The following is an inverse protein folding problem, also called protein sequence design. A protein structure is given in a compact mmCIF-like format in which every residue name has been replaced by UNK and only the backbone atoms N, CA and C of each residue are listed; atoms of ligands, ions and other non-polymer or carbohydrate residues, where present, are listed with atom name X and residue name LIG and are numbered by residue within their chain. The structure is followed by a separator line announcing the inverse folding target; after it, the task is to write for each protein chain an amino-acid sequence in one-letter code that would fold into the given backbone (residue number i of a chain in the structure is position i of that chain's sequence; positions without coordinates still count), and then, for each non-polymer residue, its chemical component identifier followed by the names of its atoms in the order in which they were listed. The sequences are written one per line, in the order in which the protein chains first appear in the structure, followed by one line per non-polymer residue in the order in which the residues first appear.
data_IF_405717625685
#
_entry.id   IF_405717625685
#
_cell.length_a   1.000
_cell.length_b   1.000
_cell.length_c   1.000
_cell.angle_alpha   90.00
_cell.angle_beta   90.00
_cell.angle_gamma   90.00
#
_symmetry.space_group_name_H-M   'P 1'
#
loop_
_entity.id
_entity.type
_entity.pdbx_description
1 polymer ?
#
# COMPACT_ATOMS: atom_id res chain seq x y z
N UNK A 1 -42.49 2.12 -28.45
CA UNK A 1 -41.68 2.74 -28.44
C UNK A 1 -40.68 2.14 -26.98
N UNK A 2 -40.00 1.17 -26.93
CA UNK A 2 -39.85 0.08 -26.14
C UNK A 2 -38.51 -0.84 -26.26
N UNK A 3 -37.96 -0.53 -27.09
CA UNK A 3 -36.66 -1.53 -27.99
C UNK A 3 -35.46 -0.46 -27.84
N UNK A 4 -35.41 0.71 -27.88
CA UNK A 4 -33.77 1.43 -27.87
C UNK A 4 -33.25 1.21 -26.75
N UNK A 5 -34.05 1.29 -25.49
CA UNK A 5 -33.36 1.87 -24.33
C UNK A 5 -32.94 -0.22 -23.70
N UNK A 6 -33.86 -0.62 -24.06
CA UNK A 6 -33.57 -2.14 -24.33
C UNK A 6 -32.16 -2.81 -24.45
N UNK A 7 -31.78 -2.16 -25.89
CA UNK A 7 -30.52 -2.51 -26.59
C UNK A 7 -29.58 -1.51 -26.51
N UNK A 8 -29.43 -0.43 -26.00
CA UNK A 8 -28.91 0.57 -25.09
C UNK A 8 -27.91 -0.41 -23.97
N UNK A 9 -29.17 -1.03 -23.01
CA UNK A 9 -28.57 -1.81 -21.98
C UNK A 9 -27.72 -3.46 -22.12
N UNK A 10 -28.15 -4.00 -23.48
CA UNK A 10 -27.21 -5.22 -23.81
C UNK A 10 -25.93 -4.61 -24.84
N UNK A 11 -25.87 -3.60 -25.34
CA UNK A 11 -24.68 -3.02 -25.62
C UNK A 11 -23.83 -3.04 -24.74
N UNK A 12 -24.38 -1.94 -23.58
CA UNK A 12 -23.33 -1.66 -22.68
C UNK A 12 -22.85 -2.98 -21.38
N UNK A 13 -23.51 -4.14 -21.68
CA UNK A 13 -23.53 -5.31 -20.93
C UNK A 13 -22.27 -6.11 -21.38
N UNK A 14 -22.42 -6.08 -23.03
CA UNK A 14 -22.19 -6.40 -24.00
C UNK A 14 -20.57 -6.08 -24.24
N UNK A 15 -20.37 -4.72 -24.14
CA UNK A 15 -18.81 -3.84 -24.41
C UNK A 15 -18.15 -4.06 -22.70
N UNK A 16 -19.27 -4.08 -21.69
CA UNK A 16 -18.48 -4.38 -20.49
C UNK A 16 -17.51 -5.68 -20.32
N UNK A 17 -18.28 -6.98 -20.91
CA UNK A 17 -17.92 -7.90 -20.39
C UNK A 17 -16.68 -8.23 -21.64
N UNK A 18 -16.92 -7.46 -22.93
CA UNK A 18 -15.40 -7.87 -23.57
C UNK A 18 -14.23 -7.04 -23.01
N UNK A 19 -14.31 -6.05 -22.65
CA UNK A 19 -12.95 -5.33 -21.44
C UNK A 19 -12.56 -5.89 -20.37
N UNK A 20 -13.69 -6.51 -19.66
CA UNK A 20 -12.92 -7.77 -18.63
C UNK A 20 -12.53 -8.58 -19.00
N UNK A 21 -12.82 -9.25 -20.66
CA UNK A 21 -12.40 -10.23 -20.85
C UNK A 21 -10.84 -10.02 -21.05
N UNK A 22 -10.58 -8.55 -22.29
CA UNK A 22 -9.19 -8.52 -22.80
C UNK A 22 -8.49 -8.24 -21.42
N UNK A 23 -8.62 -7.48 -20.69
CA UNK A 23 -8.10 -7.65 -19.24
C UNK A 23 -7.26 -8.61 -18.65
N UNK A 24 -8.34 -9.61 -18.63
CA UNK A 24 -7.82 -11.02 -18.32
C UNK A 24 -7.25 -11.87 -18.75
N UNK A 25 -6.65 -11.68 -20.24
CA UNK A 25 -6.21 -12.00 -21.44
C UNK A 25 -6.53 -12.74 -21.87
N UNK A 26 -8.55 -13.43 -21.61
CA UNK A 26 -8.92 -14.17 -22.25
C UNK A 26 -9.55 -14.34 -24.02
N UNK A 27 -8.92 -14.97 -24.68
CA UNK A 27 -9.38 -14.91 -25.68
C UNK A 27 -11.02 -15.15 -26.93
N UNK A 28 -11.51 -14.43 -26.95
CA UNK A 28 -12.80 -15.36 -27.53
C UNK A 28 -12.97 -17.10 -28.55
N UNK A 29 -12.08 -17.32 -28.28
CA UNK A 29 -11.44 -18.69 -29.40
C UNK A 29 -11.36 -19.42 -27.85
N UNK A 30 -11.06 -19.01 -26.57
CA UNK A 30 -10.57 -19.52 -25.58
C UNK A 30 -12.24 -20.09 -24.76
N UNK A 31 -13.13 -19.12 -25.23
CA UNK A 31 -14.38 -19.19 -24.62
C UNK A 31 -15.25 -20.10 -25.72
N UNK A 32 -14.86 -20.77 -27.04
CA UNK A 32 -15.29 -21.10 -27.70
C UNK A 32 -14.54 -22.48 -27.18
N UNK A 33 -13.72 -22.72 -26.93
CA UNK A 33 -13.00 -24.44 -26.50
C UNK A 33 -13.49 -24.33 -25.30
N UNK A 34 -13.77 -23.29 -24.39
CA UNK A 34 -14.45 -24.19 -23.06
C UNK A 34 -15.70 -24.45 -23.24
N UNK A 35 -16.49 -24.55 -24.48
CA UNK A 35 -17.93 -24.83 -24.75
C UNK A 35 -19.26 -23.71 -24.22
N UNK A 36 -18.38 -22.73 -23.59
CA UNK A 36 -19.78 -21.63 -22.92
C UNK A 36 -20.70 -20.73 -23.82
N UNK A 37 -19.94 -20.16 -25.00
CA UNK A 37 -20.66 -20.10 -26.11
C UNK A 37 -19.57 -20.04 -27.83
N UNK A 38 -20.71 -20.00 -28.47
CA UNK A 38 -20.03 -19.93 -29.69
C UNK A 38 -19.23 -18.75 -29.98
N UNK A 39 -18.30 -18.86 -31.07
CA UNK A 39 -17.49 -17.13 -31.21
C UNK A 39 -18.94 -16.28 -32.17
N UNK A 40 -19.58 -17.02 -33.13
CA UNK A 40 -20.77 -16.08 -33.49
C UNK A 40 -21.57 -15.24 -32.47
N UNK A 41 -21.98 -16.07 -31.02
CA UNK A 41 -23.08 -15.51 -30.59
C UNK A 41 -22.58 -14.41 -29.53
N UNK A 42 -20.86 -15.05 -29.18
CA UNK A 42 -20.13 -14.12 -28.38
C UNK A 42 -19.84 -12.59 -28.94
N UNK A 43 -19.38 -12.86 -29.93
CA UNK A 43 -19.41 -11.36 -31.06
C UNK A 43 -20.99 -10.69 -31.02
N UNK A 44 -21.56 -11.25 -31.02
CA UNK A 44 -23.02 -10.40 -31.24
C UNK A 44 -23.42 -9.75 -29.98
N UNK A 45 -23.37 -11.00 -28.69
CA UNK A 45 -23.41 -10.23 -27.36
C UNK A 45 -22.41 -9.03 -27.14
N UNK A 46 -20.55 -8.77 -27.35
CA UNK A 46 -19.97 -7.99 -27.17
C UNK A 46 -20.50 -6.57 -27.85
N UNK A 47 -21.07 -7.14 -29.01
CA UNK A 47 -21.84 -5.73 -29.67
C UNK A 47 -22.88 -4.95 -29.68
N UNK A 48 -23.67 -5.78 -28.56
CA UNK A 48 -24.71 -5.44 -28.26
C UNK A 48 -25.91 -6.01 -29.04
N UNK A 49 -26.00 -6.91 -29.97
CA UNK A 49 -26.84 -7.15 -31.12
C UNK A 49 -27.76 -8.15 -30.54
N UNK A 50 -26.99 -9.38 -29.72
CA UNK A 50 -27.97 -10.09 -28.87
C UNK A 50 -27.76 -10.23 -27.37
N UNK A 51 -28.82 -10.34 -26.82
CA UNK A 51 -28.45 -11.30 -24.40
C UNK A 51 -28.76 -12.42 -24.72
N UNK A 52 -27.35 -12.78 -23.99
CA UNK A 52 -27.28 -14.76 -23.69
C UNK A 52 -28.77 -14.64 -22.99
N UNK A 53 -28.17 -16.41 -22.78
CA UNK A 53 -29.38 -16.55 -21.70
C UNK A 53 -28.94 -16.81 -20.62
N UNK A 54 -29.87 -16.70 -19.62
CA UNK A 54 -29.28 -16.90 -17.99
C UNK A 54 -28.22 -18.23 -17.82
N UNK A 55 -28.09 -19.35 -18.13
CA UNK A 55 -27.37 -20.01 -17.91
C UNK A 55 -25.85 -19.84 -18.70
N UNK A 56 -25.99 -19.11 -19.85
CA UNK A 56 -24.71 -19.11 -20.42
C UNK A 56 -24.09 -17.80 -19.78
N UNK A 57 -24.98 -16.63 -19.13
CA UNK A 57 -24.25 -15.16 -18.60
C UNK A 57 -23.89 -16.07 -17.25
N UNK A 58 -24.38 -16.82 -16.82
CA UNK A 58 -23.48 -17.40 -15.11
C UNK A 58 -22.45 -17.66 -15.66
N UNK A 59 -22.19 -18.33 -16.78
CA UNK A 59 -20.54 -19.24 -16.66
C UNK A 59 -20.00 -17.95 -17.59
N UNK A 60 -20.19 -17.28 -18.28
CA UNK A 60 -19.44 -16.15 -19.03
C UNK A 60 -18.90 -15.25 -17.51
N UNK A 61 -20.21 -14.91 -16.28
CA UNK A 61 -19.39 -14.30 -15.85
C UNK A 61 -18.43 -15.55 -14.93
N UNK A 62 -18.77 -16.54 -14.07
CA UNK A 62 -17.72 -17.28 -13.53
C UNK A 62 -16.39 -16.70 -14.04
N UNK A 63 -15.90 -17.41 -15.32
CA UNK A 63 -15.16 -16.85 -16.36
C UNK A 63 -14.11 -15.36 -16.14
N UNK A 64 -15.42 -14.41 -16.21
CA UNK A 64 -14.55 -13.35 -15.48
C UNK A 64 -14.24 -13.33 -14.34
N UNK A 65 -14.58 -13.91 -13.39
CA UNK A 65 -14.57 -14.01 -11.83
C UNK A 65 -15.59 -13.02 -11.52
N UNK A 66 -16.60 -12.43 -12.24
CA UNK A 66 -17.28 -12.05 -11.29
C UNK A 66 -18.92 -12.54 -10.96
N UNK A 67 -19.03 -12.39 -9.63
CA UNK A 67 -20.63 -12.18 -9.22
C UNK A 67 -21.53 -12.69 -10.01
N UNK A 68 -22.39 -13.83 -9.70
CA UNK A 68 -24.02 -13.83 -10.61
C UNK A 68 -24.40 -12.73 -10.67
N UNK A 69 -25.15 -12.67 -11.33
CA UNK A 69 -26.22 -11.81 -11.96
C UNK A 69 -25.60 -10.46 -12.04
N UNK A 70 -24.43 -10.04 -12.58
CA UNK A 70 -23.40 -8.66 -12.83
C UNK A 70 -23.83 -8.36 -14.25
N UNK A 71 -24.34 -9.24 -15.36
CA UNK A 71 -24.56 -8.77 -16.78
C UNK A 71 -25.96 -8.44 -16.24
N UNK A 72 -26.92 -8.84 -15.73
CA UNK A 72 -28.15 -8.80 -15.47
C UNK A 72 -28.29 -6.84 -15.19
N UNK A 73 -27.65 -6.77 -14.16
CA UNK A 73 -27.07 -5.58 -13.52
C UNK A 73 -26.85 -4.78 -14.17
N UNK A 74 -25.67 -4.66 -14.88
CA UNK A 74 -24.70 -3.63 -16.41
C UNK A 74 -26.32 -3.71 -17.29
N UNK A 75 -27.37 -4.71 -17.40
CA UNK A 75 -28.63 -3.89 -18.81
C UNK A 75 -29.58 -3.32 -18.10
N UNK A 76 -29.56 -3.44 -16.84
CA UNK A 76 -30.46 -2.53 -16.30
C UNK A 76 -30.37 -1.57 -15.37
N UNK A 77 -28.65 -1.20 -15.20
CA UNK A 77 -28.87 0.55 -14.81
C UNK A 77 -28.70 1.11 -15.77
N UNK A 78 -30.19 2.21 -15.60
CA UNK A 78 -30.11 3.36 -16.39
C UNK A 78 -28.89 4.41 -16.18
N UNK A 79 -28.60 5.25 -17.04
CA UNK A 79 -27.11 5.68 -17.09
C UNK A 79 -27.11 6.96 -16.01
N UNK A 80 -26.71 6.24 -14.98
CA UNK A 80 -25.76 7.56 -14.48
C UNK A 80 -24.20 7.42 -15.15
N UNK A 81 -24.14 8.64 -15.27
CA UNK A 81 -22.78 9.30 -16.32
C UNK A 81 -21.60 8.06 -15.69
N UNK A 82 -20.77 7.69 -16.72
CA UNK A 82 -19.28 6.86 -15.90
C UNK A 82 -18.48 7.26 -14.90
N UNK A 83 -18.83 6.43 -13.90
CA UNK A 83 -17.33 6.74 -13.18
C UNK A 83 -17.45 8.47 -12.26
N UNK A 84 -17.98 9.08 -11.87
CA UNK A 84 -17.84 9.69 -11.17
C UNK A 84 -18.30 9.59 -9.55
N UNK A 85 -19.28 8.72 -8.96
CA UNK A 85 -19.72 8.60 -7.50
C UNK A 85 -18.52 7.92 -6.62
N UNK A 86 -17.63 6.37 -7.52
CA UNK A 86 -17.24 6.15 -7.44
C UNK A 86 -15.48 6.29 -6.73
N UNK A 87 -15.28 7.69 -7.77
CA UNK A 87 -14.30 8.22 -7.71
C UNK A 87 -14.41 9.37 -6.48
N UNK A 88 -15.65 9.83 -6.61
CA UNK A 88 -15.53 11.42 -5.73
C UNK A 88 -16.02 10.39 -4.04
N UNK A 89 -16.15 9.13 -4.16
CA UNK A 89 -16.08 8.55 -2.39
C UNK A 89 -15.03 8.03 -2.27
N UNK A 90 -14.16 7.63 -3.44
CA UNK A 90 -12.80 6.92 -2.96
C UNK A 90 -11.59 8.44 -2.41
N UNK A 91 -12.15 9.62 -3.41
CA UNK A 91 -11.46 10.61 -3.62
C UNK A 91 -11.77 11.54 -1.92
N UNK A 92 -12.93 11.26 -1.29
CA UNK A 92 -13.44 12.09 0.00
C UNK A 92 -12.85 11.22 0.60
N UNK A 93 -12.97 9.55 0.97
CA UNK A 93 -11.91 9.21 1.73
C UNK A 93 -10.44 8.97 2.01
N UNK A 94 -10.01 8.98 0.52
CA UNK A 94 -8.63 9.44 0.52
C UNK A 94 -8.18 10.97 0.88
N UNK A 95 -9.18 11.88 1.13
CA UNK A 95 -9.17 12.81 1.59
C UNK A 95 -9.19 13.24 3.18
N UNK A 96 -10.27 12.36 3.40
CA UNK A 96 -10.59 12.28 4.72
C UNK A 96 -9.18 11.59 6.05
N UNK A 97 -8.90 10.52 4.96
CA UNK A 97 -8.09 9.66 5.83
C UNK A 97 -6.55 10.31 5.22
N UNK A 98 -6.30 11.56 4.14
CA UNK A 98 -5.02 12.24 4.44
C UNK A 98 -4.91 13.48 5.63
N UNK A 99 -6.31 13.77 5.87
CA UNK A 99 -6.50 15.02 6.82
C UNK A 99 -6.47 14.54 8.38
N UNK A 100 -6.50 12.83 8.50
CA UNK A 100 -6.32 12.03 9.77
C UNK A 100 -5.02 11.83 9.94
N UNK A 101 -4.13 11.45 8.67
CA UNK A 101 -2.83 11.65 8.89
C UNK A 101 -2.08 12.46 8.80
N UNK A 102 -2.53 13.44 8.39
CA UNK A 102 -1.85 15.00 8.92
C UNK A 102 -2.38 15.20 10.50
N UNK A 103 -3.06 15.43 11.07
CA UNK A 103 -3.29 15.44 12.49
C UNK A 103 -2.55 14.53 13.55
N UNK A 104 -2.96 13.35 12.93
CA UNK A 104 -1.87 11.94 13.92
C UNK A 104 0.20 12.93 13.73
N UNK A 105 0.47 12.94 12.41
CA UNK A 105 1.66 13.52 12.19
C UNK A 105 1.63 15.06 13.14
N UNK A 106 0.71 16.03 12.65
CA UNK A 106 1.07 17.07 13.29
C UNK A 106 1.67 16.82 15.18
N UNK A 107 0.31 15.82 15.41
CA UNK A 107 0.50 15.38 16.94
C UNK A 107 1.53 14.92 17.41
N UNK A 108 2.55 13.68 16.67
CA UNK A 108 3.72 13.24 16.80
C UNK A 108 4.91 14.14 16.49
N UNK A 109 4.82 15.05 16.05
CA UNK A 109 5.72 16.00 15.38
C UNK A 109 6.37 16.82 16.94
N UNK A 110 4.73 17.64 17.22
CA UNK A 110 4.73 18.15 18.40
C UNK A 110 5.52 17.40 19.57
N UNK A 111 5.47 16.10 19.70
CA UNK A 111 5.60 15.25 21.05
C UNK A 111 7.16 15.09 20.49
N UNK A 112 7.77 15.23 19.30
CA UNK A 112 9.12 15.35 19.20
C UNK A 112 10.06 16.49 19.82
N UNK A 113 9.19 17.75 19.18
CA UNK A 113 9.64 19.38 20.00
C UNK A 113 9.38 19.43 21.48
N UNK A 114 8.63 18.12 21.66
CA UNK A 114 8.68 18.34 23.32
C UNK A 114 9.59 17.60 24.48
N UNK A 115 10.30 16.83 23.42
CA UNK A 115 11.16 15.56 24.11
C UNK A 115 12.56 16.36 25.18
N UNK A 116 12.73 16.00 25.86
CA UNK A 116 13.46 16.78 27.01
C UNK A 116 14.95 16.48 26.51
N UNK A 117 16.33 17.06 27.15
CA UNK A 117 17.57 17.28 26.59
C UNK A 117 17.82 15.99 26.99
N UNK A 118 19.19 15.38 25.98
CA UNK A 118 19.81 14.23 26.42
C UNK A 118 19.97 13.40 27.51
N UNK A 119 20.65 14.54 28.23
CA UNK A 119 20.75 14.34 29.52
C UNK A 119 20.00 13.56 30.30
N UNK A 120 18.66 14.40 30.09
CA UNK A 120 17.57 14.13 31.31
C UNK A 120 17.31 12.34 30.97
N UNK A 121 16.98 11.79 32.53
CA UNK A 121 16.39 10.66 32.78
C UNK A 121 15.19 10.11 32.37
N UNK A 122 14.23 11.05 31.58
CA UNK A 122 13.43 10.55 31.00
C UNK A 122 13.27 10.71 29.75
N UNK A 123 14.39 11.18 28.86
CA UNK A 123 14.72 11.57 28.00
C UNK A 123 14.62 9.56 27.03
N UNK A 124 15.21 8.71 27.28
CA UNK A 124 15.54 7.33 26.85
C UNK A 124 14.07 6.90 26.56
N UNK A 125 13.66 6.55 27.57
CA UNK A 125 11.97 6.07 27.54
C UNK A 125 10.91 6.98 26.55
N UNK A 126 11.00 8.31 26.37
CA UNK A 126 10.39 9.63 25.92
C UNK A 126 10.60 9.18 24.15
N UNK A 127 11.78 9.36 24.03
CA UNK A 127 12.33 8.48 22.75
C UNK A 127 12.17 7.48 22.09
N UNK A 128 12.27 6.83 23.07
CA UNK A 128 11.40 5.29 22.13
C UNK A 128 10.42 5.14 21.69
N UNK A 129 9.64 5.61 22.47
CA UNK A 129 7.83 5.93 22.21
C UNK A 129 7.59 7.02 21.14
N UNK A 130 8.41 7.84 21.06
CA UNK A 130 8.30 9.06 19.77
C UNK A 130 8.89 8.29 18.44
N UNK A 131 9.75 7.20 18.87
CA UNK A 131 10.38 6.31 17.69
C UNK A 131 9.36 5.46 16.93
N UNK A 132 8.54 4.75 17.94
CA UNK A 132 7.61 3.96 17.46
C UNK A 132 6.59 4.80 16.86
N UNK A 133 6.01 5.99 17.21
CA UNK A 133 4.58 6.41 16.67
C UNK A 133 5.55 7.32 15.47
N UNK A 134 6.41 7.29 15.43
CA UNK A 134 6.94 8.10 14.05
C UNK A 134 6.90 6.66 12.87
N UNK A 135 7.47 5.69 13.01
CA UNK A 135 8.01 4.46 12.50
C UNK A 135 5.86 4.18 12.16
N UNK A 136 5.33 3.86 12.69
CA UNK A 136 3.75 3.45 12.75
C UNK A 136 3.59 4.43 11.44
N UNK A 137 3.82 5.72 12.06
CA UNK A 137 3.16 7.52 11.14
C UNK A 137 3.49 6.97 9.51
N UNK A 138 5.32 6.63 9.32
CA UNK A 138 5.95 6.41 8.22
C UNK A 138 4.93 5.50 7.38
N UNK A 139 5.19 4.13 7.95
CA UNK A 139 3.88 3.07 7.46
C UNK A 139 2.72 3.64 6.83
N UNK A 140 1.94 4.29 8.01
CA UNK A 140 1.24 4.74 7.40
C UNK A 140 0.68 5.89 6.33
N UNK A 141 1.40 6.78 6.28
CA UNK A 141 1.75 7.97 5.37
C UNK A 141 2.38 7.39 3.90
N UNK A 142 2.85 6.39 4.17
CA UNK A 142 3.99 5.84 3.02
C UNK A 142 2.49 4.81 2.23
N UNK A 143 1.92 3.99 2.80
CA UNK A 143 1.02 3.97 2.26
C UNK A 143 -0.08 4.43 1.51
N UNK A 144 -0.57 5.45 2.48
CA UNK A 144 -1.13 6.35 1.70
C UNK A 144 -0.74 6.99 0.16
N UNK A 145 0.62 7.32 0.75
CA UNK A 145 1.07 8.25 -0.65
C UNK A 145 1.07 7.26 -1.96
N UNK A 146 1.24 5.75 -1.64
CA UNK A 146 1.10 4.73 -3.16
C UNK A 146 -0.61 4.62 -3.05
N UNK A 147 -1.53 4.87 -2.32
CA UNK A 147 -2.90 4.94 -2.71
C UNK A 147 -3.71 6.08 -3.15
N UNK A 148 -3.13 7.80 -3.21
CA UNK A 148 -3.38 8.71 -2.92
C UNK A 148 -2.96 9.20 -3.88
N UNK A 149 -2.31 8.35 -4.93
CA UNK A 149 -1.64 9.62 -6.42
C UNK A 149 -0.14 10.38 -5.75
N UNK A 150 0.11 9.68 -4.60
CA UNK A 150 1.04 10.41 -4.48
C UNK A 150 0.90 11.66 -4.36
N UNK A 151 -0.27 12.43 -3.64
CA UNK A 151 -0.45 14.26 -3.25
C UNK A 151 1.24 14.70 -3.27
N UNK A 152 1.56 15.49 -3.51
CA UNK A 152 2.62 16.59 -3.28
C UNK A 152 2.86 16.48 -1.84
N UNK A 153 1.21 17.28 -1.03
CA UNK A 153 1.49 17.21 0.57
C UNK A 153 2.02 16.44 1.26
N UNK A 154 1.46 14.71 0.62
CA UNK A 154 1.68 13.63 1.23
C UNK A 154 2.59 13.25 0.62
N UNK A 155 3.76 13.48 -0.26
CA UNK A 155 5.11 13.51 -0.36
C UNK A 155 6.18 14.29 0.20
N UNK A 156 5.48 15.50 1.22
CA UNK A 156 6.27 16.15 1.75
C UNK A 156 6.38 15.65 3.25
N UNK A 157 4.87 15.61 3.79
CA UNK A 157 4.90 14.35 5.10
C UNK A 157 5.61 13.61 4.98
N UNK A 158 5.55 12.42 4.28
CA UNK A 158 6.49 11.17 4.37
C UNK A 158 7.77 11.58 4.31
N UNK A 159 8.69 12.69 3.31
CA UNK A 159 9.87 13.19 3.76
C UNK A 159 10.17 14.04 5.42
N UNK A 160 9.31 14.83 5.85
CA UNK A 160 9.45 15.39 7.18
C UNK A 160 9.43 14.21 8.03
N UNK A 161 8.47 13.06 8.13
CA UNK A 161 8.43 12.15 9.12
C UNK A 161 9.64 11.60 8.93
N UNK A 162 10.45 11.23 8.14
CA UNK A 162 11.58 10.22 8.07
C UNK A 162 12.51 11.52 8.73
N UNK A 163 13.05 12.51 8.10
CA UNK A 163 13.46 13.74 8.47
C UNK A 163 13.53 13.67 9.98
N UNK A 164 12.71 13.53 11.10
CA UNK A 164 12.64 13.91 12.17
C UNK A 164 12.71 12.27 12.86
N UNK A 165 12.59 11.18 12.07
CA UNK A 165 12.66 9.83 12.52
C UNK A 165 14.68 10.08 12.60
N UNK A 166 14.93 10.23 12.14
CA UNK A 166 16.61 10.08 11.58
C UNK A 166 17.37 11.15 12.35
N UNK A 167 17.13 12.30 12.50
CA UNK A 167 17.15 13.71 13.34
C UNK A 167 17.25 12.88 14.98
N UNK A 168 15.80 12.11 15.19
CA UNK A 168 15.57 11.82 16.67
C UNK A 168 16.60 9.77 16.92
N UNK A 169 16.76 9.36 15.80
CA UNK A 169 17.70 8.65 15.95
C UNK A 169 19.27 8.91 16.53
N UNK A 170 19.75 10.01 15.30
CA UNK A 170 20.84 10.47 15.75
C UNK A 170 21.08 11.07 17.10
N UNK A 171 20.48 12.22 17.54
CA UNK A 171 20.19 12.23 19.32
C UNK A 171 20.12 10.94 19.89
N UNK A 172 19.41 9.71 19.58
CA UNK A 172 18.93 9.26 20.61
C UNK A 172 20.37 8.28 20.61
N UNK A 173 20.72 7.99 19.23
CA UNK A 173 22.47 7.50 19.65
C UNK A 173 23.22 7.55 20.13
N UNK A 174 23.49 9.34 20.27
CA UNK A 174 24.86 10.53 21.08
C UNK A 174 24.35 10.26 22.50
N UNK A 175 23.19 10.01 23.04
CA UNK A 175 23.04 9.61 24.80
C UNK A 175 23.75 8.12 25.35
N UNK A 176 23.76 8.50 26.51
CA UNK A 176 24.30 7.46 26.98
C UNK A 176 24.00 5.95 26.93
N UNK A 177 22.47 6.28 26.96
CA UNK A 177 21.39 5.10 27.39
C UNK A 177 21.23 4.48 26.08
N UNK A 178 21.67 4.72 24.69
CA UNK A 178 22.01 5.06 23.69
C UNK A 178 21.94 2.97 23.58
N UNK A 179 20.71 2.65 22.47
CA UNK A 179 20.31 1.09 22.66
C UNK A 179 21.24 0.74 21.40
N UNK A 180 21.37 -0.59 21.22
CA UNK A 180 21.77 -1.15 19.76
C UNK A 180 21.36 -0.93 18.72
N UNK A 181 19.75 -1.02 18.74
CA UNK A 181 19.50 -0.68 17.59
C UNK A 181 19.49 0.75 16.59
N UNK A 182 19.39 2.02 18.02
CA UNK A 182 19.91 3.14 17.67
C UNK A 182 21.58 3.32 17.36
N UNK A 183 22.53 2.65 17.69
CA UNK A 183 23.78 3.00 17.63
C UNK A 183 24.04 2.21 16.16
N UNK A 184 23.30 1.10 15.81
CA UNK A 184 23.58 0.39 14.56
C UNK A 184 22.93 1.41 13.43
N UNK A 185 21.65 1.76 13.93
CA UNK A 185 20.78 2.62 12.56
C UNK A 185 22.04 3.77 11.90
N UNK A 186 22.29 4.43 12.87
CA UNK A 186 22.95 5.81 12.63
C UNK A 186 24.68 5.59 11.94
N UNK A 187 25.33 4.41 12.51
CA UNK A 187 26.25 4.35 12.06
C UNK A 187 26.26 3.47 10.28
N UNK A 188 24.80 2.42 10.29
CA UNK A 188 24.56 2.06 8.88
C UNK A 188 24.42 3.43 8.13
N UNK A 189 23.34 3.90 8.51
CA UNK A 189 22.83 5.24 7.55
C UNK A 189 24.05 6.23 7.25
N UNK A 190 24.84 6.24 8.17
CA UNK A 190 25.99 7.51 7.70
C UNK A 190 27.17 6.46 7.14
N UNK A 191 26.99 5.44 6.84
CA UNK A 191 28.02 4.37 6.05
C UNK A 191 27.17 3.95 4.32
N UNK A 192 25.97 5.17 4.42
CA UNK A 192 24.62 4.45 3.19
C UNK A 192 24.90 3.21 3.01
N UNK A 193 24.74 1.89 3.99
CA UNK A 193 24.69 0.67 4.05
C UNK A 193 23.03 0.53 4.06
N UNK A 194 22.11 -0.07 3.19
CA UNK A 194 20.84 -0.91 3.80
C UNK A 194 20.85 -1.56 4.52
N UNK A 195 19.58 -2.45 4.82
CA UNK A 195 19.18 -3.12 5.72
C UNK A 195 20.20 -4.29 5.13
N UNK A 196 19.62 -5.01 3.89
CA UNK A 196 20.14 -6.00 3.69
C UNK A 196 21.77 -6.34 3.40
N UNK A 197 22.51 -4.63 3.09
CA UNK A 197 23.98 -5.25 2.81
C UNK A 197 24.68 -5.25 4.64
N UNK A 198 23.92 -4.64 5.62
CA UNK A 198 24.17 -4.96 6.73
C UNK A 198 23.84 -6.07 7.37
N UNK A 199 22.92 -6.64 6.74
CA UNK A 199 22.46 -8.38 6.89
C UNK A 199 23.75 -8.83 6.78
N UNK A 200 24.10 -8.67 5.44
CA UNK A 200 25.12 -9.60 4.94
C UNK A 200 26.61 -9.27 5.27
N UNK A 201 26.60 -8.30 6.02
CA UNK A 201 27.90 -8.17 6.60
C UNK A 201 28.43 -9.20 7.70
N UNK A 202 26.91 -8.81 8.65
CA UNK A 202 26.63 -9.67 9.85
C UNK A 202 26.73 -11.27 9.63
N UNK A 203 26.31 -11.43 8.47
CA UNK A 203 26.04 -13.10 7.86
C UNK A 203 24.81 -13.43 8.66
N UNK A 204 23.77 -12.42 8.72
CA UNK A 204 22.70 -12.70 9.38
C UNK A 204 21.25 -12.24 8.41
N UNK A 205 20.10 -12.74 8.53
CA UNK A 205 18.44 -12.31 8.21
C UNK A 205 18.03 -11.29 8.35
N UNK A 206 17.68 -10.14 6.67
CA UNK A 206 17.66 -8.91 7.34
C UNK A 206 16.74 -8.58 8.48
N UNK A 207 16.03 -9.48 8.79
CA UNK A 207 14.82 -9.61 9.76
C UNK A 207 15.36 -9.00 11.24
N UNK A 208 16.63 -9.74 11.56
CA UNK A 208 17.45 -9.57 12.62
C UNK A 208 17.71 -7.99 13.01
N UNK A 209 18.47 -7.41 11.58
CA UNK A 209 18.88 -5.80 11.80
C UNK A 209 17.74 -4.96 11.88
N UNK A 210 16.13 -5.25 11.10
CA UNK A 210 14.98 -4.49 11.57
C UNK A 210 14.94 -5.23 13.36
N UNK A 211 14.79 -5.67 13.64
CA UNK A 211 14.43 -6.56 14.62
C UNK A 211 15.21 -5.66 15.88
N UNK A 212 16.45 -5.29 15.90
CA UNK A 212 16.98 -4.78 16.76
C UNK A 212 17.18 -3.10 16.46
N UNK A 213 17.08 -2.84 15.32
CA UNK A 213 16.69 -0.90 15.08
C UNK A 213 15.24 -0.62 15.53
N UNK A 214 14.50 -1.93 15.68
CA UNK A 214 13.02 -1.60 15.89
C UNK A 214 12.78 -2.13 17.72
N UNK A 215 14.03 -1.97 18.41
CA UNK A 215 14.02 -2.68 19.87
C UNK A 215 13.37 -3.84 20.38
N UNK A 216 13.84 -4.56 19.47
CA UNK A 216 13.26 -6.25 19.76
C UNK A 216 14.62 -6.80 19.91
N UNK A 217 13.97 -7.81 21.13
CA UNK A 217 15.28 -8.85 21.52
C UNK A 217 16.30 -9.14 20.12
N UNK A 218 17.50 -9.63 20.31
CA UNK A 218 18.05 -10.50 19.73
C UNK A 218 18.87 -11.42 20.13
N UNK A 219 19.52 -12.56 20.02
CA UNK A 219 20.79 -13.40 20.52
C UNK A 219 21.48 -13.16 20.87
N UNK A 220 22.61 -13.40 21.85
CA UNK A 220 23.41 -12.85 22.84
C UNK A 220 24.69 -12.95 21.39
N UNK A 221 24.61 -13.93 20.87
CA UNK A 221 25.88 -14.11 19.63
C UNK A 221 25.11 -12.89 18.62
N UNK A 222 23.99 -12.57 17.78
CA UNK A 222 23.89 -11.68 17.00
C UNK A 222 23.98 -10.22 17.87
N UNK A 223 23.68 -10.26 18.61
CA UNK A 223 24.39 -8.76 19.64
C UNK A 223 25.76 -8.54 19.52
N UNK A 224 26.78 -9.49 20.05
CA UNK A 224 27.77 -9.17 19.39
C UNK A 224 28.73 -9.20 17.99
N UNK A 225 27.86 -9.67 17.01
CA UNK A 225 28.00 -9.87 15.97
C UNK A 225 27.64 -7.84 15.35
N UNK A 226 26.61 -7.77 15.83
CA UNK A 226 26.38 -6.14 15.66
C UNK A 226 26.64 -5.16 16.79
N UNK A 227 27.42 -5.54 17.61
CA UNK A 227 28.47 -4.68 18.58
C UNK A 227 29.64 -4.37 17.91
N UNK A 228 29.99 -5.47 17.10
CA UNK A 228 31.23 -5.82 16.35
C UNK A 228 31.25 -4.51 15.06
N UNK A 229 30.18 -4.76 14.28
CA UNK A 229 29.69 -3.82 12.96
C UNK A 229 30.16 -2.59 13.55
N UNK A 230 29.07 -2.02 14.41
CA UNK A 230 29.30 -0.37 14.93
C UNK A 230 30.54 -0.52 14.86
N UNK A 231 31.49 -1.17 15.28
CA UNK A 231 32.84 -1.06 16.09
C UNK A 231 33.49 -0.42 14.82
N UNK A 232 33.44 -1.33 13.85
CA UNK A 232 34.37 -1.23 12.30
C UNK A 232 33.97 0.08 11.61
N UNK A 233 32.66 0.23 12.04
CA UNK A 233 31.90 1.72 11.19
C UNK A 233 31.96 2.83 11.79
N UNK A 234 32.45 3.02 12.83
CA UNK A 234 32.09 4.41 13.73
C UNK A 234 33.76 4.55 13.80
N UNK A 235 34.56 3.84 13.06
CA UNK A 235 36.63 3.97 13.07
C UNK A 235 36.45 4.62 11.99
#
# INVERSE_FOLDING_TARGET
MHDDAEDVGVARAGAAFAARREELGISQRELARLKIIGAPRLINFEKGRAWPREKTRAKLEAVVKWPPGTLAKLRNEREAPRSAANGQFRDETASLLSGAVKVAADQVLASVEQLPATDDPAFPQRARVVLADLRTLEGITARAVRGSQGSAEMIKLLREVRHRYDGLMARAAAAPSATLGQRLYTVRNAAALSVAEAAGALDVASEVVVAVETEQPVSEEDRRRIEKLIEELSG
#
